data_IF_226558724173
#
_entry.id   IF_226558724173
#
_cell.length_a   1.000
_cell.length_b   1.000
_cell.length_c   1.000
_cell.angle_alpha   90.00
_cell.angle_beta   90.00
_cell.angle_gamma   90.00
#
_symmetry.space_group_name_H-M   'P 1'
#
loop_
_entity.id
_entity.type
_entity.pdbx_description
1 polymer ?
#
# COMPACT_ATOMS: atom_id res chain seq x y z
N UNK A 1 -10.09 -6.21 -10.20
CA UNK A 1 -9.99 -4.34 -9.75
C UNK A 1 -8.81 -4.05 -10.33
N UNK A 2 -8.50 -3.29 -10.72
CA UNK A 2 -7.46 -2.51 -11.73
C UNK A 2 -6.10 -2.31 -10.29
N UNK A 3 -4.96 -2.38 -10.36
CA UNK A 3 -4.10 -2.52 -9.81
C UNK A 3 -3.32 -0.73 -9.83
N UNK A 4 -2.82 -0.36 -8.82
CA UNK A 4 -2.81 0.90 -8.37
C UNK A 4 -1.35 1.35 -9.10
N UNK A 5 -1.45 2.35 -10.03
CA UNK A 5 0.38 2.67 -10.62
C UNK A 5 0.77 4.33 -10.22
N UNK A 6 1.73 4.22 -10.23
CA UNK A 6 2.60 5.13 -9.58
C UNK A 6 2.07 6.60 -11.21
N UNK A 7 1.84 7.63 -10.54
CA UNK A 7 1.72 8.88 -11.20
C UNK A 7 3.14 9.85 -11.25
N UNK A 8 3.93 9.75 -10.06
CA UNK A 8 5.07 10.31 -10.09
C UNK A 8 5.85 10.54 -11.51
N UNK A 9 6.54 10.98 -11.49
CA UNK A 9 7.86 11.63 -12.34
C UNK A 9 9.13 10.47 -12.28
N UNK A 10 9.70 10.15 -10.94
CA UNK A 10 10.31 9.19 -10.93
C UNK A 10 10.19 8.07 -11.39
N UNK A 11 11.46 7.58 -11.95
CA UNK A 11 11.09 6.22 -12.67
C UNK A 11 11.59 4.94 -11.47
N UNK A 12 12.25 5.53 -10.31
CA UNK A 12 12.71 4.84 -9.43
C UNK A 12 11.68 4.22 -8.68
N UNK A 13 10.43 5.07 -8.34
CA UNK A 13 8.66 4.86 -7.83
C UNK A 13 7.89 4.47 -8.78
N UNK A 14 8.05 4.44 -9.99
CA UNK A 14 7.56 3.76 -10.42
C UNK A 14 6.24 2.28 -10.38
N UNK A 15 7.68 1.55 -9.64
CA UNK A 15 7.34 -0.28 -9.15
C UNK A 15 6.28 -0.06 -7.78
N UNK A 16 6.86 1.49 -6.87
CA UNK A 16 6.44 1.18 -5.79
C UNK A 16 4.87 0.85 -5.28
N UNK A 17 3.82 1.41 -5.83
CA UNK A 17 2.55 0.66 -5.44
C UNK A 17 2.86 -1.10 -5.68
N UNK A 18 3.40 -1.45 -6.46
CA UNK A 18 3.17 -2.63 -6.93
C UNK A 18 3.79 -3.90 -5.44
N UNK A 19 5.16 -3.03 -5.53
CA UNK A 19 5.96 -3.36 -4.59
C UNK A 19 4.90 -3.29 -2.94
N UNK A 20 4.40 -2.30 -2.55
CA UNK A 20 3.48 -2.27 -1.56
C UNK A 20 2.34 -3.12 -1.30
N UNK A 21 1.90 -3.57 -2.67
CA UNK A 21 0.67 -4.58 -3.00
C UNK A 21 1.44 -6.14 -2.04
N UNK A 22 2.78 -6.62 -2.71
CA UNK A 22 3.27 -7.89 -2.36
C UNK A 22 4.10 -7.50 -0.98
N UNK A 23 4.26 -7.00 -0.22
CA UNK A 23 4.39 -6.16 1.10
C UNK A 23 3.40 -6.45 1.72
N UNK A 24 2.35 -6.12 1.74
CA UNK A 24 1.08 -6.34 1.96
C UNK A 24 0.49 -7.32 2.40
N UNK A 25 0.71 -8.56 1.24
CA UNK A 25 0.24 -9.71 1.19
C UNK A 25 1.15 -10.72 1.91
N UNK A 26 2.67 -10.78 2.05
CA UNK A 26 3.57 -10.95 2.88
C UNK A 26 3.21 -10.82 3.98
N UNK A 27 3.02 -9.81 4.71
CA UNK A 27 2.74 -9.21 5.95
C UNK A 27 1.39 -10.05 6.32
N UNK A 28 0.77 -10.24 5.57
CA UNK A 28 -0.60 -11.03 6.10
C UNK A 28 -0.52 -12.60 5.95
N UNK A 29 0.24 -13.24 5.13
CA UNK A 29 0.41 -14.17 5.18
C UNK A 29 1.67 -14.42 6.75
N UNK A 30 2.30 -14.13 6.93
CA UNK A 30 3.09 -13.93 8.29
C UNK A 30 2.54 -13.68 9.23
N UNK A 31 1.38 -13.29 9.21
CA UNK A 31 0.61 -12.75 10.33
C UNK A 31 0.16 -13.81 11.02
N UNK A 32 -0.90 -14.56 9.87
CA UNK A 32 -1.55 -16.13 9.88
C UNK A 32 -0.78 -17.23 10.80
N UNK A 33 0.74 -16.81 9.86
CA UNK A 33 1.26 -17.78 10.22
C UNK A 33 1.94 -17.60 12.48
N UNK A 34 1.95 -16.41 12.45
CA UNK A 34 2.59 -16.17 13.36
C UNK A 34 1.60 -16.00 15.04
N UNK A 35 0.02 -16.05 14.27
CA UNK A 35 -0.43 -15.87 15.40
C UNK A 35 -0.07 -14.45 15.48
N UNK A 36 0.01 -13.65 14.74
CA UNK A 36 0.26 -11.51 15.45
C UNK A 36 -0.88 -11.05 14.58
N UNK A 37 -1.46 -9.97 15.39
CA UNK A 37 -2.57 -8.99 14.79
C UNK A 37 -2.36 -8.56 13.59
N UNK A 38 -3.39 -8.21 12.70
CA UNK A 38 -2.53 -7.42 11.25
C UNK A 38 -3.74 -6.40 11.27
N UNK A 39 -3.00 -5.15 11.59
CA UNK A 39 -4.22 -4.11 11.63
C UNK A 39 -3.26 -2.84 10.50
N UNK A 40 -4.75 -2.37 9.65
CA UNK A 40 -4.87 -1.79 8.72
C UNK A 40 -5.13 -0.40 8.84
N UNK A 41 -4.55 0.81 8.88
CA UNK A 41 -4.91 1.98 9.58
C UNK A 41 -5.07 2.98 7.65
N UNK A 42 -6.34 3.63 7.83
CA UNK A 42 -6.60 4.36 6.63
C UNK A 42 -6.09 5.79 7.34
N UNK A 43 -5.67 6.40 5.93
CA UNK A 43 -4.75 7.72 6.52
C UNK A 43 -6.52 8.25 6.24
N UNK A 44 -5.99 9.44 7.32
CA UNK A 44 -6.68 10.12 7.07
C UNK A 44 -6.60 11.83 6.02
N UNK A 45 -6.61 11.28 5.08
CA UNK A 45 -6.34 12.16 3.80
C UNK A 45 -7.51 12.30 2.96
N UNK A 46 -8.59 12.70 3.75
CA UNK A 46 -9.74 13.45 3.10
C UNK A 46 -9.41 14.99 3.31
N UNK A 47 -9.68 15.75 2.26
CA UNK A 47 -9.81 17.35 1.87
C UNK A 47 -7.74 17.90 1.55
N UNK A 48 -7.34 17.71 0.44
CA UNK A 48 -6.50 18.64 -0.40
C UNK A 48 -7.14 19.48 -1.47
N UNK A 49 -8.64 19.36 -1.38
CA UNK A 49 -9.10 20.03 -2.67
C UNK A 49 -9.72 21.74 -1.67
N UNK A 50 -8.29 22.50 -2.17
CA UNK A 50 -8.28 23.97 -1.92
C UNK A 50 -7.33 24.38 -3.22
N UNK A 51 -8.68 24.74 -4.20
CA UNK A 51 -8.91 26.07 -4.60
C UNK A 51 -7.53 26.06 -5.75
#
# INVERSE_FOLDING_TARGET
MKSPVSHLKDPDLQKAPQALMRASEKARQLAEQTGTPFVVRKSTTADKRSK
#
